data_IF_453604907484
#
_entry.id   IF_453604907484
#
_cell.length_a   1.000
_cell.length_b   1.000
_cell.length_c   1.000
_cell.angle_alpha   90.00
_cell.angle_beta   90.00
_cell.angle_gamma   90.00
#
_symmetry.space_group_name_H-M   'P 1'
#
loop_
_entity.id
_entity.type
_entity.pdbx_description
1 polymer ?
#
# COMPACT_ATOMS: atom_id res chain seq x y z
N UNK A 1 -7.54 8.52 -20.03
CA UNK A 1 -7.95 9.60 -18.65
C UNK A 1 -7.57 10.59 -18.14
N UNK A 2 -8.44 11.88 -18.04
CA UNK A 2 -7.78 13.20 -18.10
C UNK A 2 -7.00 13.12 -16.76
N UNK A 3 -5.77 14.07 -16.66
CA UNK A 3 -4.87 13.91 -15.87
C UNK A 3 -3.70 15.33 -15.85
N UNK A 4 -3.38 15.99 -14.94
CA UNK A 4 -2.30 16.96 -15.09
C UNK A 4 -1.40 16.34 -15.73
N UNK A 5 -0.31 16.99 -15.94
CA UNK A 5 0.69 16.30 -17.09
C UNK A 5 2.08 16.05 -16.55
N UNK A 6 2.28 16.33 -15.49
CA UNK A 6 3.44 15.55 -14.60
C UNK A 6 2.94 13.96 -14.31
N UNK A 7 1.32 14.38 -13.87
CA UNK A 7 0.42 12.86 -13.37
C UNK A 7 0.25 11.98 -14.39
N UNK A 8 0.10 12.62 -15.26
CA UNK A 8 -0.30 11.84 -16.34
C UNK A 8 1.14 10.65 -16.95
N UNK A 9 2.50 11.40 -17.17
CA UNK A 9 3.75 10.63 -17.46
C UNK A 9 4.11 9.80 -16.33
N UNK A 10 3.92 10.01 -15.10
CA UNK A 10 4.32 9.21 -14.08
C UNK A 10 3.28 7.69 -14.28
N UNK A 11 1.64 8.38 -14.31
CA UNK A 11 0.74 7.10 -14.88
C UNK A 11 1.11 6.05 -15.95
N UNK A 12 1.61 7.02 -17.20
CA UNK A 12 2.00 6.50 -18.54
C UNK A 12 3.33 5.33 -18.16
N UNK A 13 4.29 5.83 -17.37
CA UNK A 13 6.08 5.78 -17.20
C UNK A 13 5.29 4.59 -15.72
N UNK A 14 4.83 4.20 -15.55
CA UNK A 14 4.44 2.93 -14.48
C UNK A 14 5.16 3.75 -12.97
N UNK A 15 5.00 4.80 -12.79
CA UNK A 15 5.43 5.10 -11.44
C UNK A 15 4.38 5.47 -10.41
N UNK A 16 3.25 5.54 -11.23
CA UNK A 16 2.14 5.97 -10.18
C UNK A 16 1.15 4.90 -10.78
N UNK A 17 0.32 4.38 -9.96
CA UNK A 17 -0.53 3.69 -10.17
C UNK A 17 -2.21 3.94 -9.35
N UNK A 18 -3.06 3.16 -9.52
CA UNK A 18 -4.44 3.09 -8.15
C UNK A 18 -4.70 1.54 -8.12
N UNK A 19 -4.46 1.98 -6.77
CA UNK A 19 -5.06 0.15 -5.78
C UNK A 19 -6.13 0.58 -5.59
N UNK A 20 -7.56 -1.12 -5.85
CA UNK A 20 -8.57 -0.45 -5.65
C UNK A 20 -8.90 -0.96 -3.89
N UNK A 21 -10.10 -0.24 -3.35
CA UNK A 21 -10.62 -0.18 -2.12
C UNK A 21 -11.68 -0.90 -2.18
N UNK A 22 -11.96 -1.03 -0.95
CA UNK A 22 -13.83 -1.47 -0.89
C UNK A 22 -14.97 -1.03 -0.90
N UNK A 23 -14.10 0.41 -1.62
CA UNK A 23 -15.48 1.63 -1.92
C UNK A 23 -15.70 1.44 -3.56
N UNK A 24 -16.27 1.25 -4.50
CA UNK A 24 -16.91 1.23 -5.74
C UNK A 24 -15.84 2.65 -5.90
N UNK A 25 -15.53 2.25 -7.32
CA UNK A 25 -14.27 3.56 -7.85
C UNK A 25 -13.59 4.48 -7.03
N UNK A 26 -13.43 3.73 -5.86
CA UNK A 26 -12.09 4.84 -4.88
C UNK A 26 -11.16 3.67 -4.98
N UNK A 27 -9.85 4.30 -4.99
CA UNK A 27 -8.70 4.21 -5.14
C UNK A 27 -7.64 4.61 -4.21
N UNK A 28 -6.68 4.13 -3.23
CA UNK A 28 -5.50 4.47 -2.87
C UNK A 28 -4.44 4.45 -4.13
N UNK A 29 -3.90 6.03 -3.60
CA UNK A 29 -3.01 6.77 -5.17
C UNK A 29 -1.48 5.90 -4.54
N UNK A 30 -1.35 5.42 -5.24
CA UNK A 30 0.78 4.75 -5.46
C UNK A 30 1.81 5.35 -5.90
N UNK A 31 2.76 6.32 -5.72
CA UNK A 31 3.70 7.22 -6.27
C UNK A 31 5.14 6.84 -5.67
N UNK A 32 5.65 6.10 -6.42
CA UNK A 32 6.80 6.00 -6.10
C UNK A 32 7.90 6.71 -6.50
N UNK A 33 7.58 7.86 -6.98
CA UNK A 33 8.45 8.83 -7.37
C UNK A 33 8.52 9.95 -6.29
N UNK A 34 7.36 9.83 -5.58
CA UNK A 34 7.37 11.08 -4.47
C UNK A 34 6.80 12.48 -4.91
N UNK A 35 5.93 12.44 -6.20
CA UNK A 35 5.44 13.66 -6.86
C UNK A 35 4.50 14.28 -5.56
N UNK A 36 4.73 14.90 -4.73
CA UNK A 36 4.18 15.92 -4.28
C UNK A 36 3.39 16.89 -4.42
N UNK A 37 2.57 17.69 -4.59
CA UNK A 37 1.33 17.46 -3.63
C UNK A 37 0.39 16.48 -4.35
N UNK A 38 0.30 15.09 -3.94
CA UNK A 38 -0.58 14.06 -4.47
C UNK A 38 -1.50 13.88 -3.10
N UNK A 39 -3.02 13.44 -3.36
CA UNK A 39 -3.89 12.95 -2.36
C UNK A 39 -3.58 11.74 -2.64
N UNK A 40 -3.83 10.85 -1.34
CA UNK A 40 -3.54 9.48 -0.51
C UNK A 40 -4.32 8.61 -1.48
N UNK A 41 -5.66 9.04 -1.79
CA UNK A 41 -7.03 8.15 -2.02
C UNK A 41 -7.79 9.21 -3.19
N UNK A 42 -8.21 8.19 -4.32
CA UNK A 42 -9.13 9.36 -5.19
C UNK A 42 -10.28 8.55 -5.51
N UNK A 43 -11.66 9.28 -5.94
CA UNK A 43 -13.00 8.60 -5.93
C UNK A 43 -13.04 9.00 -7.23
N UNK A 44 -13.00 8.33 -8.36
CA UNK A 44 -13.54 9.22 -9.54
C UNK A 44 -15.39 9.23 -9.27
N UNK A 45 -15.93 10.88 -9.94
CA UNK A 45 -17.08 11.06 -9.69
C UNK A 45 -17.47 11.23 -10.76
N UNK A 46 -19.02 11.49 -11.30
CA UNK A 46 -19.24 12.71 -12.10
C UNK A 46 -19.60 13.50 -12.06
N UNK A 47 -18.93 14.58 -12.54
CA UNK A 47 -19.07 16.09 -12.71
C UNK A 47 -20.87 16.57 -12.14
N UNK A 48 -21.33 17.34 -11.16
CA UNK A 48 -22.20 18.04 -11.31
C UNK A 48 -22.94 19.06 -12.38
N UNK A 49 -21.87 19.37 -13.32
CA UNK A 49 -21.62 20.24 -14.02
C UNK A 49 -21.22 19.83 -15.41
N UNK A 50 -21.58 19.43 -16.40
CA UNK A 50 -20.71 19.19 -17.40
C UNK A 50 -20.42 19.96 -18.06
N UNK A 51 -19.18 19.93 -18.05
CA UNK A 51 -18.38 20.99 -19.01
C UNK A 51 -18.35 20.42 -20.64
N UNK A 52 -17.82 21.79 -21.53
CA UNK A 52 -17.85 21.28 -22.74
C UNK A 52 -16.53 20.22 -23.37
N UNK A 53 -17.52 18.79 -23.58
CA UNK A 53 -16.84 18.08 -24.09
C UNK A 53 -17.36 16.75 -22.69
N UNK A 54 -17.51 16.67 -21.83
CA UNK A 54 -18.14 15.84 -20.98
C UNK A 54 -19.28 15.28 -21.07
N UNK A 55 -19.49 14.23 -21.93
CA UNK A 55 -20.89 13.39 -21.93
C UNK A 55 -21.28 12.76 -21.02
N UNK A 56 -22.75 12.96 -20.39
CA UNK A 56 -23.16 12.19 -19.27
C UNK A 56 -23.17 10.64 -19.21
N UNK A 57 -22.62 10.10 -20.29
CA UNK A 57 -22.71 8.70 -20.67
C UNK A 57 -21.38 8.25 -20.58
N UNK A 58 -20.38 9.08 -20.28
CA UNK A 58 -18.82 9.29 -20.21
C UNK A 58 -18.20 7.81 -19.36
N UNK A 59 -18.01 6.81 -19.34
CA UNK A 59 -17.52 5.91 -18.74
C UNK A 59 -16.60 5.87 -17.44
N UNK A 60 -16.74 5.59 -16.34
CA UNK A 60 -15.18 5.87 -16.00
C UNK A 60 -14.01 4.74 -16.08
N UNK A 61 -13.36 5.69 -15.66
CA UNK A 61 -12.29 4.19 -15.94
C UNK A 61 -12.29 2.78 -15.82
N UNK A 62 -12.19 1.92 -16.17
CA UNK A 62 -12.59 0.57 -16.36
C UNK A 62 -11.72 0.09 -14.66
N UNK A 63 -12.20 -0.52 -13.55
CA UNK A 63 -11.37 -1.17 -12.92
C UNK A 63 -10.43 -2.59 -13.47
N UNK A 64 -10.81 -2.73 -14.14
CA UNK A 64 -10.08 -4.09 -14.56
C UNK A 64 -8.60 -3.66 -15.34
N UNK A 65 -8.90 -2.72 -16.06
CA UNK A 65 -7.63 -2.14 -17.11
C UNK A 65 -7.01 -1.22 -15.33
N UNK A 66 -7.84 -0.72 -14.40
CA UNK A 66 -6.53 -0.40 -13.90
C UNK A 66 -5.79 -1.17 -12.97
N UNK A 67 -6.16 -2.37 -12.72
CA UNK A 67 -6.01 -3.57 -11.78
C UNK A 67 -4.24 -3.72 -12.43
N UNK A 68 -5.08 -4.03 -14.30
CA UNK A 68 -4.25 -4.61 -15.05
C UNK A 68 -3.14 -3.74 -15.19
N UNK A 69 -2.81 -2.65 -15.12
CA UNK A 69 -2.08 -1.01 -15.27
C UNK A 69 -1.15 -1.31 -13.49
N UNK A 70 -2.03 -1.76 -12.58
CA UNK A 70 -1.05 -1.81 -11.17
C UNK A 70 -0.37 -2.94 -10.94
N UNK A 71 -1.13 -4.01 -11.92
CA UNK A 71 0.17 -5.04 -12.11
C UNK A 71 1.05 -4.96 -13.01
N UNK A 72 1.11 -4.47 -13.75
CA UNK A 72 2.24 -3.91 -14.52
C UNK A 72 3.13 -3.21 -14.14
N UNK A 73 2.70 -2.18 -13.57
CA UNK A 73 4.01 -1.12 -12.32
C UNK A 73 4.60 -2.25 -11.45
N UNK A 74 3.66 -2.41 -10.25
CA UNK A 74 4.18 -3.31 -9.76
C UNK A 74 5.31 -4.30 -10.32
N UNK A 75 4.99 -4.93 -11.47
CA UNK A 75 6.25 -5.68 -11.56
C UNK A 75 7.44 -4.78 -12.61
N UNK A 76 7.08 -4.23 -12.74
CA UNK A 76 7.87 -3.43 -13.29
C UNK A 76 9.18 -2.81 -12.58
N UNK A 77 8.25 -2.31 -11.27
CA UNK A 77 10.08 -2.18 -10.46
C UNK A 77 10.41 -3.24 -9.52
N UNK A 78 9.43 -4.47 -9.48
CA UNK A 78 9.84 -5.74 -9.00
C UNK A 78 10.64 -6.55 -9.62
N UNK A 79 10.47 -6.04 -10.84
CA UNK A 79 11.21 -7.28 -12.12
C UNK A 79 12.93 -6.55 -11.83
N UNK A 80 13.22 -5.03 -11.26
CA UNK A 80 14.95 -4.99 -10.84
C UNK A 80 15.10 -4.96 -9.22
N UNK A 81 14.23 -5.23 -8.76
CA UNK A 81 14.43 -5.36 -6.88
C UNK A 81 14.35 -6.91 -6.75
N UNK A 82 14.67 -8.07 -6.77
CA UNK A 82 14.55 -9.55 -6.93
C UNK A 82 15.48 -9.72 -6.26
N UNK A 83 16.89 -8.86 -6.41
CA UNK A 83 18.22 -9.05 -5.79
C UNK A 83 18.56 -8.34 -4.55
N UNK A 84 17.21 -7.13 -3.64
CA UNK A 84 17.36 -7.14 -2.89
C UNK A 84 16.36 -7.94 -1.63
N UNK A 85 15.09 -8.49 -2.77
CA UNK A 85 13.98 -9.59 -1.98
C UNK A 85 14.81 -10.87 -1.62
N UNK A 86 15.59 -11.43 -2.52
CA UNK A 86 16.31 -12.57 -2.12
C UNK A 86 17.37 -12.33 -0.90
N UNK A 87 18.15 -11.34 -0.44
CA UNK A 87 19.05 -10.58 0.52
C UNK A 87 17.99 -10.60 1.86
N UNK A 88 16.79 -10.16 1.20
CA UNK A 88 16.01 -10.16 2.66
C UNK A 88 15.13 -11.43 3.31
N UNK A 89 14.73 -12.36 2.36
CA UNK A 89 14.34 -13.67 2.52
C UNK A 89 15.92 -14.29 3.32
N UNK A 90 16.65 -14.31 2.72
CA UNK A 90 18.38 -14.67 3.35
C UNK A 90 17.75 -14.37 5.10
N UNK A 91 17.51 -13.06 5.35
CA UNK A 91 17.28 -12.39 6.87
C UNK A 91 16.35 -12.53 7.34
N UNK A 92 15.39 -13.22 7.16
CA UNK A 92 13.95 -14.22 7.60
C UNK A 92 14.38 -15.31 7.55
N UNK A 93 15.12 -15.82 7.05
CA UNK A 93 15.70 -17.74 7.33
C UNK A 93 16.96 -17.33 8.29
N UNK A 94 17.73 -16.50 8.30
CA UNK A 94 18.66 -16.32 9.49
C UNK A 94 18.19 -15.97 11.02
N UNK A 95 17.12 -15.79 11.00
CA UNK A 95 16.34 -15.69 12.37
C UNK A 95 16.84 -17.10 13.16
N UNK A 96 17.44 -17.18 14.39
CA UNK A 96 17.58 -18.00 14.52
C UNK A 96 15.92 -18.87 15.16
N UNK A 97 15.74 -19.82 14.71
CA UNK A 97 14.47 -20.42 15.66
C UNK A 97 14.98 -20.37 16.90
N UNK A 98 14.37 -19.34 17.49
CA UNK A 98 14.14 -19.41 18.79
C UNK A 98 13.38 -20.90 19.33
N UNK A 99 14.35 -21.61 20.11
CA UNK A 99 13.55 -23.16 20.33
C UNK A 99 12.43 -22.59 21.11
N UNK A 100 11.18 -23.40 21.23
CA UNK A 100 10.63 -22.99 21.59
C UNK A 100 10.57 -23.17 23.76
N UNK A 101 11.31 -23.24 23.61
CA UNK A 101 12.13 -24.00 25.53
C UNK A 101 13.16 -22.13 26.15
N UNK A 102 13.15 -21.30 24.90
CA UNK A 102 14.35 -20.37 25.08
C UNK A 102 13.00 -19.19 25.41
N UNK A 103 11.90 -19.03 24.81
CA UNK A 103 10.96 -17.75 24.82
C UNK A 103 9.85 -18.82 26.14
N UNK A 104 9.70 -19.70 26.47
CA UNK A 104 9.62 -20.17 27.80
C UNK A 104 9.95 -19.73 29.17
N UNK A 105 11.63 -19.77 28.75
CA UNK A 105 12.09 -19.84 29.74
C UNK A 105 12.14 -17.95 30.12
N UNK A 106 12.10 -17.48 29.20
CA UNK A 106 12.29 -16.08 29.13
C UNK A 106 10.91 -15.58 29.41
N UNK A 107 9.43 -16.19 29.41
CA UNK A 107 8.22 -15.73 29.49
C UNK A 107 7.81 -15.96 31.29
N UNK A 108 8.37 -17.00 31.92
CA UNK A 108 8.85 -17.82 32.84
C UNK A 108 9.52 -16.62 33.76
N UNK A 109 10.32 -16.20 33.36
CA UNK A 109 11.28 -14.92 34.30
C UNK A 109 10.51 -13.53 34.22
N UNK A 110 9.96 -13.33 32.89
CA UNK A 110 8.99 -11.72 33.05
C UNK A 110 8.33 -11.85 34.02
N UNK A 111 7.18 -12.96 33.43
CA UNK A 111 6.27 -13.00 34.97
C UNK A 111 6.63 -13.05 36.32
N UNK A 112 7.95 -13.30 36.64
CA UNK A 112 8.67 -13.72 37.74
C UNK A 112 9.06 -12.35 38.44
N UNK A 113 9.18 -11.48 37.24
CA UNK A 113 9.92 -10.23 38.23
C UNK A 113 8.50 -9.02 38.08
N UNK A 114 7.30 -9.20 37.86
CA UNK A 114 6.43 -8.63 38.30
C UNK A 114 6.09 -8.46 39.75
N UNK A 115 6.76 -6.98 40.67
CA UNK A 115 6.03 -6.97 41.50
C UNK A 115 4.37 -6.68 41.50
N UNK A 116 3.52 -7.05 42.65
CA UNK A 116 1.99 -6.71 42.65
C UNK A 116 1.71 -5.52 43.02
N UNK A 117 1.11 -5.19 42.21
CA UNK A 117 0.76 -3.27 41.95
C UNK A 117 -1.07 -3.72 42.68
N UNK A 118 -0.84 -4.56 43.62
CA UNK A 118 -2.93 -3.93 44.63
C UNK A 118 -2.43 -3.76 45.61
N UNK A 119 -3.48 -3.09 46.36
CA UNK A 119 -3.84 -2.09 47.33
C UNK A 119 -2.40 -1.38 47.79
N UNK A 120 -3.23 0.29 47.65
CA UNK A 120 -4.04 0.54 48.61
C UNK A 120 -5.07 1.60 48.99
N UNK A 121 -6.17 1.50 48.58
CA UNK A 121 -6.98 2.76 49.44
C UNK A 121 -7.27 2.56 50.31
N UNK A 122 -6.64 3.57 51.27
CA UNK A 122 -8.31 4.09 52.51
C UNK A 122 -7.88 5.86 52.37
#
# INVERSE_FOLDING_TARGET
>A
MTMEFNVHDAFDRLYLWFEATEIENCYNVVDVMGLKPLPEKITFTRPAILSPGFHKESPFPSPELLALHASCAKVAHLSGAGEYLDELDEDLDELPVLAADVLDHALLRSLSFMPSLVDVGV
#
